data_IF_249199289414
#
_entry.id   IF_249199289414
#
_cell.length_a   1.000
_cell.length_b   1.000
_cell.length_c   1.000
_cell.angle_alpha   90.00
_cell.angle_beta   90.00
_cell.angle_gamma   90.00
#
_symmetry.space_group_name_H-M   'P 1'
#
loop_
_entity.id
_entity.type
_entity.pdbx_description
1 polymer ?
#
# COMPACT_ATOMS: atom_id res chain seq x y z
N UNK A 1 6.59 -51.14 11.56
CA UNK A 1 6.28 -50.13 12.34
C UNK A 1 7.12 -48.55 12.21
N UNK A 2 8.17 -48.88 11.61
CA UNK A 2 8.93 -47.07 11.89
C UNK A 2 8.60 -46.17 11.20
N UNK A 3 7.44 -46.38 9.84
CA UNK A 3 7.71 -45.08 8.87
C UNK A 3 6.18 -44.13 9.39
N UNK A 4 5.24 -45.47 9.88
CA UNK A 4 3.84 -44.44 10.49
C UNK A 4 4.17 -43.57 11.93
N UNK A 5 4.95 -44.05 12.45
CA UNK A 5 5.52 -43.32 13.78
C UNK A 5 6.40 -42.13 13.74
N UNK A 6 7.19 -41.82 12.76
CA UNK A 6 7.99 -40.91 12.46
C UNK A 6 6.89 -39.79 11.63
N UNK A 7 5.88 -40.49 11.09
CA UNK A 7 4.76 -39.04 10.18
C UNK A 7 4.04 -38.37 11.40
N UNK A 8 3.73 -39.23 12.24
CA UNK A 8 2.98 -38.92 13.70
C UNK A 8 3.26 -37.92 14.43
N UNK A 9 5.08 -37.78 14.46
CA UNK A 9 5.76 -36.90 15.23
C UNK A 9 6.06 -35.60 14.79
N UNK A 10 5.89 -35.19 13.30
CA UNK A 10 5.52 -33.94 12.90
C UNK A 10 4.83 -33.05 13.34
N UNK A 11 4.83 -31.89 13.80
CA UNK A 11 4.24 -31.24 14.15
C UNK A 11 4.19 -30.18 13.09
N UNK A 12 2.70 -30.17 12.43
CA UNK A 12 2.36 -29.45 11.52
C UNK A 12 2.19 -27.48 11.91
N UNK A 13 2.70 -27.08 10.46
CA UNK A 13 1.99 -25.80 11.46
C UNK A 13 1.79 -24.66 9.79
N UNK A 14 0.95 -23.45 10.73
CA UNK A 14 0.54 -23.03 9.39
C UNK A 14 0.25 -21.97 9.48
N UNK A 15 -0.06 -20.65 8.93
CA UNK A 15 -0.63 -19.59 8.67
C UNK A 15 -1.24 -18.59 7.55
N UNK A 16 -2.01 -17.71 8.37
CA UNK A 16 -2.88 -17.25 7.40
C UNK A 16 -3.62 -15.83 7.91
N UNK A 17 -4.52 -15.53 7.02
CA UNK A 17 -5.32 -14.05 7.61
C UNK A 17 -6.70 -14.69 7.91
N UNK A 18 -6.89 -14.28 9.08
CA UNK A 18 -8.48 -14.81 9.36
C UNK A 18 -9.52 -14.01 8.86
N UNK A 19 -10.79 -14.73 8.10
CA UNK A 19 -11.79 -14.22 8.04
C UNK A 19 -12.97 -14.88 8.78
N UNK A 20 -13.45 -14.52 9.43
CA UNK A 20 -14.48 -14.35 10.64
C UNK A 20 -15.88 -14.62 10.13
N UNK A 21 -16.62 -16.02 9.69
CA UNK A 21 -17.62 -15.76 9.05
C UNK A 21 -18.79 -15.67 10.12
N UNK A 22 -19.88 -15.48 9.72
CA UNK A 22 -21.10 -15.09 10.19
C UNK A 22 -21.65 -16.19 11.20
N UNK A 23 -21.28 -16.94 11.06
CA UNK A 23 -21.76 -18.21 12.62
C UNK A 23 -20.81 -18.09 13.42
N UNK A 24 -19.67 -17.22 13.52
CA UNK A 24 -18.48 -16.71 14.33
C UNK A 24 -17.44 -17.70 14.45
N UNK A 25 -17.20 -18.93 13.75
CA UNK A 25 -16.40 -19.58 13.27
C UNK A 25 -15.43 -18.86 12.36
N UNK A 26 -14.15 -19.00 11.88
CA UNK A 26 -13.62 -18.55 10.94
C UNK A 26 -12.69 -19.37 9.89
N UNK A 27 -11.62 -18.94 9.36
CA UNK A 27 -10.86 -19.48 8.16
C UNK A 27 -9.64 -18.43 8.26
N UNK A 28 -8.67 -19.09 7.97
CA UNK A 28 -7.00 -18.54 7.64
C UNK A 28 -6.85 -18.68 6.35
N UNK A 29 -7.07 -17.55 5.36
CA UNK A 29 -7.04 -17.26 3.82
C UNK A 29 -5.87 -17.47 3.97
N UNK A 30 -5.17 -17.72 2.54
CA UNK A 30 -3.75 -17.86 1.73
C UNK A 30 -3.62 -16.62 0.51
N UNK A 31 -2.81 -15.95 1.26
CA UNK A 31 -1.79 -15.02 0.18
C UNK A 31 -1.59 -15.77 -1.28
N UNK A 32 -1.61 -17.07 -1.37
CA UNK A 32 -1.67 -17.60 -2.81
C UNK A 32 -2.91 -17.82 -3.50
N UNK A 33 -3.85 -17.00 -2.97
CA UNK A 33 -5.04 -17.22 -3.48
C UNK A 33 -5.54 -15.62 -3.53
N UNK A 34 -4.85 -14.86 -3.12
CA UNK A 34 -4.92 -13.73 -2.74
C UNK A 34 -6.65 -13.61 -1.61
N UNK A 35 -5.89 -14.27 -0.84
CA UNK A 35 -6.96 -13.97 0.62
C UNK A 35 -8.11 -14.32 0.42
N UNK A 36 -8.89 -15.17 -0.87
CA UNK A 36 -9.77 -15.81 -1.10
C UNK A 36 -10.50 -16.72 -0.53
N UNK A 37 -11.22 -17.48 -0.56
CA UNK A 37 -11.69 -18.95 -0.28
C UNK A 37 -10.85 -20.21 -0.71
N UNK A 38 -10.68 -20.68 -0.78
CA UNK A 38 -9.28 -22.19 -1.07
C UNK A 38 -9.77 -23.58 -0.40
N UNK A 39 -8.79 -24.72 -1.15
CA UNK A 39 -9.16 -25.70 -0.57
C UNK A 39 -8.44 -25.38 0.64
N UNK A 40 -6.81 -24.88 0.55
CA UNK A 40 -5.79 -24.55 1.40
C UNK A 40 -6.33 -23.95 2.53
N UNK A 41 -7.54 -23.67 3.13
CA UNK A 41 -7.76 -22.71 4.14
C UNK A 41 -7.63 -23.38 5.61
N UNK A 42 -7.30 -23.34 6.43
CA UNK A 42 -7.71 -23.47 7.94
C UNK A 42 -8.54 -22.83 8.71
N UNK A 43 -9.22 -23.95 9.03
CA UNK A 43 -10.38 -23.61 9.71
C UNK A 43 -10.10 -23.28 11.86
N UNK A 44 -10.76 -22.71 12.29
CA UNK A 44 -10.36 -21.91 13.34
C UNK A 44 -12.00 -21.72 14.01
N UNK A 45 -11.59 -22.55 15.46
CA UNK A 45 -13.32 -22.14 15.71
C UNK A 45 -13.26 -21.18 16.15
N UNK A 46 -14.91 -20.78 16.69
CA UNK A 46 -15.39 -19.85 17.46
C UNK A 46 -14.84 -19.82 18.88
N UNK A 47 -14.60 -21.09 19.75
CA UNK A 47 -14.18 -20.66 20.83
C UNK A 47 -12.33 -19.94 20.76
N UNK A 48 -11.63 -20.59 20.11
CA UNK A 48 -10.45 -19.89 19.47
C UNK A 48 -10.55 -18.91 19.55
N UNK A 49 -11.74 -18.20 18.20
CA UNK A 49 -11.61 -16.51 18.34
C UNK A 49 -11.78 -16.33 19.94
N UNK A 50 -12.85 -16.29 20.65
CA UNK A 50 -13.42 -16.17 21.74
C UNK A 50 -12.16 -16.07 22.55
N UNK A 51 -11.57 -16.81 22.91
CA UNK A 51 -10.54 -17.28 23.77
C UNK A 51 -9.18 -16.30 23.74
N UNK A 52 -8.48 -15.67 22.04
CA UNK A 52 -7.91 -15.41 21.67
C UNK A 52 -8.04 -13.50 21.87
N UNK A 53 -9.45 -13.24 21.70
CA UNK A 53 -9.84 -12.12 21.06
C UNK A 53 -9.47 -12.01 19.41
N UNK A 54 -9.82 -12.65 19.13
CA UNK A 54 -9.13 -12.56 17.59
C UNK A 54 -10.13 -11.71 16.07
N UNK A 55 -10.21 -10.85 15.60
CA UNK A 55 -10.68 -10.21 14.68
C UNK A 55 -10.45 -10.50 13.23
N UNK A 56 -11.06 -10.29 12.72
CA UNK A 56 -10.91 -10.71 10.77
C UNK A 56 -9.64 -9.67 10.28
N UNK A 57 -8.69 -10.06 9.94
CA UNK A 57 -7.78 -9.45 9.15
C UNK A 57 -6.28 -9.86 10.23
N UNK A 58 -6.46 -10.72 11.71
CA UNK A 58 -5.00 -11.15 11.96
C UNK A 58 -4.40 -12.07 11.15
N UNK A 59 -3.11 -11.72 11.29
CA UNK A 59 -2.50 -12.84 11.03
C UNK A 59 -2.22 -13.95 11.65
N UNK A 60 -2.74 -15.34 11.65
CA UNK A 60 -2.82 -16.32 12.64
C UNK A 60 -1.77 -17.14 12.49
N UNK A 61 -0.87 -17.58 12.97
CA UNK A 61 0.14 -18.53 13.04
C UNK A 61 0.57 -19.64 14.07
N UNK A 62 0.29 -21.14 13.54
CA UNK A 62 -0.30 -22.31 15.02
C UNK A 62 0.04 -23.52 14.60
N UNK A 63 -0.35 -24.58 14.94
CA UNK A 63 0.06 -25.69 14.86
C UNK A 63 -1.70 -26.24 14.51
N UNK A 64 -1.36 -27.07 13.30
CA UNK A 64 -2.16 -27.43 12.60
C UNK A 64 -2.51 -29.23 12.29
N UNK A 65 -3.33 -29.61 12.47
CA UNK A 65 -3.54 -31.07 11.82
C UNK A 65 -4.28 -31.66 10.77
N UNK A 66 -4.01 -32.51 10.25
CA UNK A 66 -5.01 -33.15 8.78
C UNK A 66 -6.37 -33.04 9.50
N UNK A 67 -7.57 -33.20 8.27
CA UNK A 67 -8.79 -33.74 8.25
C UNK A 67 -9.26 -34.77 9.23
N UNK A 68 -9.88 -35.27 9.55
CA UNK A 68 -10.30 -36.37 9.92
C UNK A 68 -11.57 -36.73 9.09
N UNK A 69 -12.43 -37.66 9.55
CA UNK A 69 -13.31 -37.61 8.46
C UNK A 69 -14.73 -37.31 8.36
N UNK A 70 -15.19 -36.70 7.45
CA UNK A 70 -16.02 -35.73 7.97
C UNK A 70 -15.57 -34.26 7.42
N UNK A 71 -14.60 -33.81 7.91
CA UNK A 71 -13.37 -32.66 7.75
C UNK A 71 -12.99 -32.38 6.33
N UNK A 72 -13.60 -31.04 5.77
CA UNK A 72 -12.99 -30.72 4.35
C UNK A 72 -11.60 -29.74 4.89
N UNK A 73 -11.54 -29.13 6.02
CA UNK A 73 -9.88 -28.81 6.18
C UNK A 73 -9.27 -28.72 7.00
N UNK A 74 -8.35 -28.36 7.35
CA UNK A 74 -7.40 -28.29 8.24
C UNK A 74 -7.78 -27.46 9.59
N UNK A 75 -7.95 -28.14 10.45
CA UNK A 75 -8.25 -27.13 11.74
C UNK A 75 -6.84 -27.11 12.22
N UNK A 76 -7.06 -25.63 12.49
CA UNK A 76 -5.82 -25.06 13.94
C UNK A 76 -6.31 -25.54 15.38
N UNK A 77 -4.99 -26.22 15.32
CA UNK A 77 -5.01 -27.07 17.01
C UNK A 77 -4.73 -25.90 18.23
N UNK A 78 -3.50 -24.86 18.07
CA UNK A 78 -3.08 -24.49 18.83
C UNK A 78 -2.69 -23.41 18.25
N UNK A 79 -2.99 -21.99 19.05
CA UNK A 79 -2.14 -20.51 18.12
C UNK A 79 -0.68 -20.32 18.94
N UNK A 80 -0.32 -19.80 17.62
CA UNK A 80 1.18 -19.67 17.87
C UNK A 80 1.58 -18.37 18.38
N UNK A 81 1.34 -17.26 17.22
CA UNK A 81 1.41 -16.37 17.05
C UNK A 81 -0.07 -15.58 16.44
N UNK A 82 -0.04 -14.24 16.96
CA UNK A 82 -0.87 -13.37 16.31
C UNK A 82 -0.55 -11.95 16.32
N UNK A 83 -0.47 -11.52 14.83
CA UNK A 83 0.52 -10.61 14.33
C UNK A 83 2.13 -10.48 14.20
N UNK A 84 2.49 -11.64 14.40
CA UNK A 84 3.88 -11.68 14.70
C UNK A 84 4.13 -11.82 16.07
N UNK A 85 3.25 -11.56 17.28
CA UNK A 85 3.42 -11.32 18.44
C UNK A 85 2.50 -12.84 19.36
N UNK A 86 2.83 -12.57 20.89
CA UNK A 86 3.01 -13.52 21.42
C UNK A 86 0.83 -13.30 21.58
N UNK A 87 0.04 -14.02 22.02
CA UNK A 87 -0.98 -13.99 22.30
C UNK A 87 -1.50 -13.16 23.11
N UNK A 88 -0.63 -13.21 24.39
CA UNK A 88 -0.84 -12.21 25.35
C UNK A 88 -0.36 -11.01 25.39
N UNK A 89 0.49 -10.84 24.50
CA UNK A 89 1.00 -8.96 23.85
C UNK A 89 -0.44 -8.47 22.92
N UNK A 90 -1.62 -9.44 22.40
CA UNK A 90 -2.55 -9.14 21.58
C UNK A 90 -3.57 -8.58 22.35
N UNK A 91 -3.71 -9.18 22.84
CA UNK A 91 -4.88 -9.26 24.27
C UNK A 91 -5.18 -8.02 24.68
N UNK A 92 -4.66 -6.94 24.92
CA UNK A 92 -4.55 -5.87 25.58
C UNK A 92 -4.83 -4.95 24.28
N UNK A 93 -5.04 -5.11 23.30
CA UNK A 93 -4.57 -4.05 22.20
C UNK A 93 -5.39 -3.32 22.07
N UNK A 94 -5.17 -1.94 21.34
CA UNK A 94 -6.12 -0.72 21.37
C UNK A 94 -6.71 -0.93 19.87
N UNK A 95 -8.11 -1.19 19.73
CA UNK A 95 -8.69 -0.91 18.23
C UNK A 95 -7.92 -0.23 17.18
N UNK A 96 -7.92 0.01 16.32
CA UNK A 96 -7.29 0.83 15.38
C UNK A 96 -7.73 1.74 15.06
N UNK A 97 -9.33 2.34 15.30
CA UNK A 97 -9.93 3.55 15.45
C UNK A 97 -9.98 4.41 16.46
N UNK A 98 -9.52 3.59 17.25
CA UNK A 98 -9.42 4.38 18.81
C UNK A 98 -7.86 4.57 19.21
N UNK A 99 -7.16 4.99 17.62
CA UNK A 99 -5.68 5.06 18.19
C UNK A 99 -5.59 6.61 17.20
N UNK A 100 -4.51 7.48 18.35
CA UNK A 100 -4.44 8.79 18.27
C UNK A 100 -3.90 8.95 16.64
N UNK A 101 -3.91 9.71 15.31
CA UNK A 101 -3.53 9.88 14.52
C UNK A 101 -2.75 11.21 14.58
N UNK A 102 -0.98 10.99 13.93
CA UNK A 102 -0.28 12.15 13.70
C UNK A 102 -0.02 12.38 12.45
N UNK A 103 0.47 13.33 12.10
CA UNK A 103 1.65 13.84 10.99
C UNK A 103 2.78 12.80 10.83
N UNK A 104 3.16 11.99 9.44
CA UNK A 104 4.20 11.62 9.77
C UNK A 104 5.15 12.34 9.85
N UNK A 105 6.62 11.71 10.78
CA UNK A 105 7.67 12.43 11.79
C UNK A 105 8.69 11.74 11.28
N UNK A 106 9.06 10.29 10.71
CA UNK A 106 9.87 9.59 10.55
C UNK A 106 10.00 9.48 8.92
N UNK A 107 10.63 9.71 8.05
CA UNK A 107 10.88 9.62 6.81
C UNK A 107 11.32 8.18 6.14
N UNK A 108 10.32 7.83 5.50
CA UNK A 108 11.06 6.24 4.63
C UNK A 108 12.26 6.71 3.86
N UNK A 109 13.66 6.11 4.35
CA UNK A 109 15.02 5.84 3.84
C UNK A 109 15.15 5.67 2.04
N UNK A 110 15.04 6.53 0.91
CA UNK A 110 14.64 6.35 -0.40
C UNK A 110 16.39 5.98 -0.91
N UNK A 111 17.15 6.59 -0.60
CA UNK A 111 18.25 6.88 -0.85
C UNK A 111 19.49 6.10 -0.11
N UNK A 112 20.53 5.50 -0.67
CA UNK A 112 21.66 5.04 0.37
C UNK A 112 22.62 6.13 -0.60
N UNK A 113 22.54 6.90 -1.14
CA UNK A 113 23.85 7.60 -1.60
C UNK A 113 25.00 6.92 -2.54
N UNK A 114 25.93 7.35 -3.22
CA UNK A 114 26.64 6.86 -3.66
C UNK A 114 26.61 5.93 -4.90
N UNK A 115 25.67 6.68 -5.64
CA UNK A 115 24.96 6.70 -7.00
C UNK A 115 24.55 5.31 -7.50
N UNK A 116 24.16 4.44 -6.38
CA UNK A 116 23.45 2.97 -6.60
C UNK A 116 21.69 3.52 -6.56
N UNK A 117 21.66 4.92 -6.33
CA UNK A 117 19.81 5.25 -6.22
C UNK A 117 19.03 5.23 -7.48
N UNK A 118 18.58 5.00 -7.66
CA UNK A 118 17.82 5.46 -8.89
C UNK A 118 16.99 7.11 -8.68
N UNK A 119 16.47 7.48 -10.05
CA UNK A 119 16.53 8.60 -10.05
C UNK A 119 14.97 8.59 -9.66
N UNK A 120 14.54 7.96 -9.86
CA UNK A 120 12.62 7.89 -9.29
C UNK A 120 12.88 8.38 -7.40
N UNK A 121 13.78 7.12 -6.80
CA UNK A 121 14.15 7.68 -5.39
C UNK A 121 14.66 8.79 -5.35
N UNK A 122 15.44 9.65 -6.13
CA UNK A 122 16.00 10.28 -5.68
C UNK A 122 15.26 11.68 -6.02
N UNK A 123 14.37 11.65 -6.79
CA UNK A 123 13.60 13.00 -6.92
C UNK A 123 12.19 12.82 -6.34
N UNK A 124 11.98 11.59 -5.77
CA UNK A 124 10.60 11.60 -4.74
C UNK A 124 11.45 11.64 -3.12
N UNK A 125 12.45 11.45 -3.44
CA UNK A 125 12.97 11.62 -1.61
C UNK A 125 12.97 13.19 -1.75
N UNK A 126 13.38 14.19 -2.53
CA UNK A 126 13.54 15.61 -2.19
C UNK A 126 12.39 16.40 -2.68
N UNK A 127 11.65 15.77 -3.89
CA UNK A 127 10.64 16.74 -4.08
C UNK A 127 8.79 16.18 -3.17
N UNK A 128 8.63 15.35 -3.23
CA UNK A 128 7.68 14.46 -2.48
C UNK A 128 7.77 13.49 -1.42
N UNK A 129 8.28 13.79 -0.39
CA UNK A 129 8.94 12.82 0.35
C UNK A 129 8.10 11.88 0.80
N UNK A 130 7.88 10.55 1.78
CA UNK A 130 7.05 9.85 2.19
C UNK A 130 7.65 9.23 3.29
N UNK A 131 6.63 9.98 4.37
CA UNK A 131 6.60 9.21 5.89
C UNK A 131 5.94 8.09 6.52
N UNK A 132 6.12 7.49 6.94
CA UNK A 132 5.52 6.13 8.05
C UNK A 132 4.32 7.11 8.71
N UNK A 133 3.15 6.64 7.27
CA UNK A 133 1.58 6.63 7.87
C UNK A 133 1.25 8.17 6.85
N UNK A 134 1.45 8.14 5.43
CA UNK A 134 1.81 9.08 4.73
C UNK A 134 0.66 8.56 4.24
N UNK A 135 -0.71 9.46 3.30
CA UNK A 135 -1.49 9.45 2.82
C UNK A 135 -0.91 10.35 1.12
N UNK A 136 -0.77 9.31 0.05
CA UNK A 136 0.05 9.70 -0.62
C UNK A 136 -0.70 9.43 -1.92
N UNK A 137 -1.12 10.19 -2.91
CA UNK A 137 -2.02 10.08 -4.12
C UNK A 137 -0.85 10.72 -5.30
N UNK A 138 -0.94 9.25 -6.12
CA UNK A 138 -0.04 9.40 -7.11
C UNK A 138 -1.03 9.79 -8.84
N UNK A 139 -0.96 11.09 -9.04
CA UNK A 139 -1.97 11.37 -10.26
C UNK A 139 -1.26 11.08 -11.44
N UNK A 140 -1.67 9.63 -12.36
CA UNK A 140 -1.15 9.49 -13.42
C UNK A 140 -2.04 9.50 -14.90
N UNK A 141 -1.64 9.91 -15.79
CA UNK A 141 -2.21 9.87 -17.30
C UNK A 141 -1.50 8.38 -17.66
N UNK A 142 -2.16 8.13 -18.35
CA UNK A 142 -1.99 6.68 -19.46
C UNK A 142 -0.26 6.93 -19.89
N UNK A 143 0.65 5.85 -19.97
CA UNK A 143 1.55 5.52 -20.22
C UNK A 143 2.74 6.54 -19.75
N UNK A 144 3.01 7.02 -18.48
CA UNK A 144 3.29 7.84 -17.76
C UNK A 144 4.92 7.50 -16.94
N UNK A 145 5.11 6.06 -16.94
CA UNK A 145 5.82 4.93 -16.42
C UNK A 145 5.69 5.05 -14.77
N UNK A 146 4.15 4.92 -14.48
CA UNK A 146 3.74 4.73 -13.27
C UNK A 146 4.24 3.53 -12.45
N UNK A 147 3.68 2.48 -13.19
CA UNK A 147 4.54 0.95 -12.84
C UNK A 147 5.76 0.96 -12.41
N UNK A 148 6.69 1.35 -12.94
CA UNK A 148 7.95 1.37 -13.14
C UNK A 148 8.69 2.66 -11.64
N UNK A 149 8.22 3.77 -11.47
CA UNK A 149 7.95 4.55 -10.51
C UNK A 149 7.32 4.03 -9.02
N UNK A 150 6.64 2.81 -9.19
CA UNK A 150 6.14 2.67 -7.83
C UNK A 150 6.90 0.95 -7.21
N UNK A 151 7.69 0.56 -8.33
CA UNK A 151 8.23 -0.72 -8.18
C UNK A 151 9.93 0.20 -7.54
N UNK A 152 10.39 1.01 -8.08
CA UNK A 152 11.62 1.92 -7.73
C UNK A 152 10.72 2.36 -6.29
N UNK A 153 10.10 3.08 -5.86
CA UNK A 153 9.73 3.40 -4.35
C UNK A 153 9.47 2.00 -3.63
N UNK A 154 8.91 0.97 -3.89
CA UNK A 154 8.99 0.14 -3.18
C UNK A 154 9.88 -1.11 -2.92
N UNK A 155 10.79 -0.79 -3.64
CA UNK A 155 11.94 -1.82 -3.68
C UNK A 155 13.33 -0.67 -2.67
N UNK A 156 13.06 0.18 -3.03
CA UNK A 156 13.81 1.39 -2.36
C UNK A 156 13.68 1.34 -0.79
N UNK A 157 12.17 1.03 -0.37
CA UNK A 157 11.37 1.48 0.62
C UNK A 157 11.80 -0.25 1.71
N UNK A 158 11.80 -1.09 0.58
CA UNK A 158 11.84 -2.76 1.11
C UNK A 158 13.93 -3.21 1.68
N UNK A 159 14.45 -1.96 0.57
CA UNK A 159 15.75 -2.56 0.83
C UNK A 159 16.60 -1.55 2.17
N UNK A 160 15.81 -0.31 2.69
CA UNK A 160 16.56 0.12 4.10
C UNK A 160 15.55 -0.36 4.41
N UNK A 161 14.18 -0.50 4.78
CA UNK A 161 13.14 -0.83 6.09
C UNK A 161 12.93 -2.13 5.91
N UNK A 162 13.64 -3.10 6.24
CA UNK A 162 13.19 -4.52 6.18
C UNK A 162 12.55 -5.03 7.56
N UNK A 163 11.85 -3.51 8.86
CA UNK A 163 11.14 -3.89 9.43
C UNK A 163 9.75 -3.76 8.64
N UNK A 164 9.52 -3.23 7.51
CA UNK A 164 8.30 -2.22 7.59
C UNK A 164 7.14 -3.71 6.54
N UNK A 165 6.33 -4.08 7.28
CA UNK A 165 5.72 -5.02 6.00
C UNK A 165 4.77 -4.29 4.91
N UNK A 166 4.93 -4.93 3.54
CA UNK A 166 4.24 -4.07 1.96
C UNK A 166 3.41 -4.92 1.50
N UNK A 167 2.81 -4.73 1.21
CA UNK A 167 1.75 -5.12 0.18
C UNK A 167 1.60 -4.17 -1.04
N UNK A 168 1.64 -4.69 -2.09
CA UNK A 168 1.67 -4.06 -3.43
C UNK A 168 0.26 -4.71 -3.83
N UNK A 169 -0.93 -4.00 -3.67
CA UNK A 169 -2.72 -4.21 -4.27
C UNK A 169 -2.59 -3.68 -5.33
N UNK A 170 -3.14 -4.67 -5.92
CA UNK A 170 -3.25 -4.33 -8.06
C UNK A 170 -4.95 -4.73 -8.14
N UNK A 171 -5.56 -3.57 -8.37
CA UNK A 171 -7.43 -4.01 -8.57
C UNK A 171 -7.68 -3.84 -10.33
N UNK A 172 -8.23 -4.35 -10.97
CA UNK A 172 -8.31 -4.81 -12.69
C UNK A 172 -6.86 -4.60 -12.97
N UNK A 173 -6.03 -5.18 -13.24
CA UNK A 173 -5.15 -5.34 -13.46
C UNK A 173 -4.92 -6.70 -14.68
N UNK A 174 -3.85 -6.49 -15.42
CA UNK A 174 -3.82 -7.36 -16.51
C UNK A 174 -3.06 -9.10 -15.60
N UNK A 175 -3.33 -10.19 -15.89
CA UNK A 175 -2.76 -11.28 -15.04
C UNK A 175 -0.94 -11.36 -15.55
N UNK A 176 -0.97 -10.84 -16.71
CA UNK A 176 0.88 -10.63 -17.00
C UNK A 176 1.78 -9.76 -16.15
N UNK A 177 0.90 -8.55 -16.08
CA UNK A 177 1.26 -7.52 -15.54
C UNK A 177 1.22 -7.67 -14.03
N UNK A 178 0.51 -8.08 -13.23
CA UNK A 178 0.51 -9.01 -11.82
C UNK A 178 1.87 -10.30 -11.82
N UNK A 179 2.16 -10.81 -12.64
CA UNK A 179 3.18 -11.76 -12.55
C UNK A 179 4.06 -10.57 -12.48
N UNK A 180 4.42 -10.07 -13.62
CA UNK A 180 5.88 -9.19 -13.60
C UNK A 180 6.05 -8.50 -12.20
N UNK A 181 4.96 -7.87 -11.88
CA UNK A 181 5.24 -7.41 -10.49
C UNK A 181 5.92 -7.83 -9.52
N UNK A 182 4.74 -9.35 -9.21
CA UNK A 182 5.14 -10.04 -8.42
C UNK A 182 6.42 -10.64 -8.16
N UNK A 183 7.27 -10.95 -9.60
CA UNK A 183 8.93 -10.90 -9.92
C UNK A 183 9.64 -10.23 -9.67
N UNK A 184 9.21 -8.73 -9.60
CA UNK A 184 10.23 -7.43 -9.55
C UNK A 184 10.14 -6.31 -8.60
N UNK A 185 8.98 -7.26 -7.68
CA UNK A 185 9.13 -5.81 -6.88
C UNK A 185 9.26 -6.83 -5.46
N UNK A 186 9.81 -6.28 -4.43
CA UNK A 186 10.23 -6.99 -3.24
C UNK A 186 8.87 -6.83 -2.01
N UNK A 187 7.77 -7.26 -1.97
CA UNK A 187 6.73 -6.67 -1.63
C UNK A 187 5.62 -8.06 -1.51
N UNK A 188 4.85 -8.25 -0.48
CA UNK A 188 3.70 -9.04 -1.00
C UNK A 188 2.84 -8.90 -2.02
N UNK A 189 2.43 -9.08 -3.28
CA UNK A 189 1.30 -9.05 -4.44
C UNK A 189 -0.02 -10.00 -3.98
N UNK A 190 -0.31 -8.70 -3.91
CA UNK A 190 -2.44 -9.26 -3.75
C UNK A 190 -2.65 -8.57 -5.53
N UNK A 191 -3.52 -9.64 -5.66
CA UNK A 191 -4.16 -9.13 -7.13
C UNK A 191 -5.74 -9.25 -7.22
N UNK A 192 -6.85 -8.64 -8.09
CA UNK A 192 -8.07 -8.78 -8.49
C UNK A 192 -7.68 -8.46 -10.34
N UNK A 193 -7.87 -9.60 -10.78
CA UNK A 193 -7.64 -8.77 -12.34
C UNK A 193 -8.92 -8.69 -13.04
N UNK A 194 -8.86 -7.80 -13.98
CA UNK A 194 -9.51 -7.41 -14.90
C UNK A 194 -10.84 -8.09 -15.05
N UNK A 195 -10.32 -9.54 -15.63
CA UNK A 195 -11.26 -10.43 -15.87
C UNK A 195 -12.70 -10.94 -14.56
N UNK A 196 -12.21 -10.21 -13.01
CA UNK A 196 -13.05 -10.92 -12.32
C UNK A 196 -14.11 -10.07 -12.04
N UNK A 197 -14.90 -10.36 -11.44
CA UNK A 197 -16.06 -9.22 -10.75
C UNK A 197 -16.15 -8.04 -9.89
N UNK A 198 -16.57 -6.86 -9.98
CA UNK A 198 -16.26 -6.21 -9.07
C UNK A 198 -16.79 -6.65 -7.73
N UNK A 199 -17.36 -7.62 -7.06
CA UNK A 199 -17.57 -8.16 -5.87
C UNK A 199 -16.03 -8.45 -5.31
N UNK A 200 -15.33 -9.33 -6.18
CA UNK A 200 -13.72 -9.65 -5.82
C UNK A 200 -13.08 -8.56 -5.64
N UNK A 201 -12.61 -7.62 -6.61
CA UNK A 201 -11.71 -6.54 -6.01
C UNK A 201 -12.37 -5.92 -4.75
N UNK A 202 -13.38 -5.79 -4.72
CA UNK A 202 -13.99 -5.17 -3.00
C UNK A 202 -13.64 -5.83 -1.83
N UNK A 203 -14.30 -7.17 -2.37
CA UNK A 203 -13.48 -8.55 -1.17
C UNK A 203 -11.94 -8.04 -0.86
N UNK A 204 -11.42 -8.53 -1.74
CA UNK A 204 -9.75 -8.72 -1.77
C UNK A 204 -9.32 -6.90 -1.56
N UNK A 205 -9.53 -6.21 -1.17
CA UNK A 205 -9.11 -4.63 -1.23
C UNK A 205 -9.79 -4.63 -0.03
N UNK A 206 -10.76 -5.39 0.87
CA UNK A 206 -11.19 -5.17 2.05
C UNK A 206 -10.41 -5.77 2.91
N UNK A 207 -10.28 -7.30 2.77
CA UNK A 207 -9.33 -7.95 3.87
C UNK A 207 -7.80 -7.56 3.68
N UNK A 208 -7.67 -6.67 2.65
CA UNK A 208 -6.24 -6.14 2.79
C UNK A 208 -6.20 -4.98 3.84
N UNK A 209 -6.91 -4.43 3.71
CA UNK A 209 -6.77 -3.46 4.39
C UNK A 209 -7.63 -3.93 6.33
N UNK A 210 -8.06 -4.84 6.26
CA UNK A 210 -8.26 -5.15 7.83
C UNK A 210 -6.90 -6.02 8.29
N UNK A 211 -6.29 -6.85 7.42
CA UNK A 211 -4.93 -7.45 8.23
C UNK A 211 -3.77 -5.95 8.11
N UNK A 212 -3.75 -5.25 6.87
CA UNK A 212 -3.00 -3.77 7.65
C UNK A 212 -3.50 -3.06 9.05
N UNK A 213 -4.46 -3.02 9.27
CA UNK A 213 -5.23 -2.49 10.74
C UNK A 213 -4.87 -3.55 11.45
N UNK A 214 -4.89 -4.77 11.17
CA UNK A 214 -4.59 -5.93 12.91
C UNK A 214 -3.22 -5.12 12.69
N UNK A 215 -1.88 -5.73 11.86
CA UNK A 215 -0.72 -5.62 12.48
C UNK A 215 0.17 -4.31 12.71
N UNK A 216 -1.18 -3.05 12.33
CA UNK A 216 -0.87 -1.89 12.83
C UNK A 216 -1.04 -1.62 14.15
N UNK A 217 -1.88 -2.36 14.65
CA UNK A 217 -2.60 -2.33 16.15
C UNK A 217 -1.78 -3.47 16.97
N UNK A 218 -0.73 -4.20 16.73
CA UNK A 218 0.37 -4.33 17.18
C UNK A 218 1.54 -3.81 17.34
N UNK A 219 1.98 -2.94 16.69
CA UNK A 219 2.87 -2.04 15.80
C UNK A 219 4.02 -2.13 15.19
N UNK A 220 3.36 -3.08 14.20
CA UNK A 220 3.75 -2.76 12.71
C UNK A 220 4.06 -1.57 11.61
N UNK A 221 4.71 -1.16 11.09
CA UNK A 221 4.91 -0.58 10.35
C UNK A 221 4.11 -1.05 8.79
N UNK A 222 3.23 -0.71 8.05
CA UNK A 222 2.96 -1.17 7.04
C UNK A 222 2.52 -0.44 5.97
N UNK A 223 2.97 -0.68 4.47
CA UNK A 223 2.92 0.08 3.57
C UNK A 223 1.80 -0.81 2.50
N UNK A 224 1.00 -0.15 2.14
CA UNK A 224 0.38 -0.17 1.12
C UNK A 224 0.29 0.52 -0.39
N UNK A 225 0.48 -0.21 -1.70
CA UNK A 225 0.64 0.43 -2.58
C UNK A 225 -0.77 -0.10 -3.22
N UNK A 226 -1.45 1.03 -3.41
CA UNK A 226 -2.68 0.76 -4.02
C UNK A 226 -3.03 0.98 -5.56
N UNK A 227 -2.59 -0.08 -6.40
CA UNK A 227 -3.12 0.05 -7.79
C UNK A 227 -4.49 -0.02 -8.61
N UNK A 228 -5.31 0.39 -8.63
CA UNK A 228 -5.40 2.17 -8.28
C UNK A 228 -6.57 2.39 -7.34
N UNK A 229 -6.14 3.27 -6.73
CA UNK A 229 -8.00 4.05 -6.08
C UNK A 229 -9.20 4.15 -6.95
N UNK A 230 -8.92 4.93 -8.72
CA UNK A 230 -9.86 5.11 -9.34
C UNK A 230 -10.37 3.72 -10.03
N UNK A 231 -9.84 2.25 -10.11
CA UNK A 231 -10.48 1.33 -9.99
C UNK A 231 -11.35 0.75 -8.66
N UNK A 232 -10.80 0.73 -7.91
CA UNK A 232 -10.99 0.19 -6.40
C UNK A 232 -12.89 1.47 -6.44
N UNK A 233 -12.74 2.14 -6.71
CA UNK A 233 -13.75 3.33 -6.53
C UNK A 233 -15.13 2.46 -7.70
N UNK A 234 -14.45 2.72 -8.92
CA UNK A 234 -15.36 1.58 -9.67
C UNK A 234 -15.88 0.63 -9.50
N UNK A 235 -15.42 -0.51 -8.88
CA UNK A 235 -15.96 -1.30 -8.61
C UNK A 235 -17.00 -1.48 -7.26
N UNK A 236 -16.92 -0.19 -5.94
CA UNK A 236 -17.57 0.04 -5.14
C UNK A 236 -19.16 0.89 -5.96
N UNK A 237 -18.27 1.47 -6.75
CA UNK A 237 -20.12 2.01 -7.26
C UNK A 237 -20.71 0.94 -8.19
N UNK A 238 -20.05 -0.30 -8.77
CA UNK A 238 -21.12 -1.68 -8.97
C UNK A 238 -21.66 -2.15 -8.27
N UNK A 239 -20.98 -2.42 -7.37
CA UNK A 239 -21.27 -3.36 -5.92
C UNK A 239 -22.81 -2.35 -5.24
N UNK A 240 -22.23 -1.05 -4.56
CA UNK A 240 -23.16 -0.47 -3.58
C UNK A 240 -24.51 -0.49 -4.58
N UNK A 241 -25.00 -0.09 -3.35
CA UNK A 241 -26.91 -0.05 -3.18
C UNK A 241 -26.97 1.66 -4.00
N UNK A 242 -28.04 1.82 -4.99
CA UNK A 242 -28.03 3.01 -5.44
C UNK A 242 -28.43 4.14 -4.54
N UNK A 243 -28.56 5.29 -3.74
CA UNK A 243 -28.65 6.27 -2.85
C UNK A 243 -29.61 6.89 -3.77
N UNK A 244 -30.08 7.21 -4.96
CA UNK A 244 -30.49 7.95 -5.58
C UNK A 244 -30.21 9.05 -6.02
N UNK A 245 -29.26 9.51 -5.55
CA UNK A 245 -28.23 10.78 -5.66
C UNK A 245 -26.90 9.90 -6.83
N UNK A 246 -26.90 10.81 -8.00
CA UNK A 246 -25.79 10.23 -8.87
C UNK A 246 -25.05 11.70 -9.16
N UNK A 247 -23.68 11.54 -9.06
CA UNK A 247 -22.72 12.28 -9.20
C UNK A 247 -22.53 12.22 -10.78
N UNK A 248 -22.35 13.28 -11.12
CA UNK A 248 -22.05 13.28 -13.08
C UNK A 248 -21.18 12.13 -13.69
N UNK A 249 -21.12 11.93 -14.84
CA UNK A 249 -20.01 10.38 -14.73
C UNK A 249 -20.59 9.51 -14.37
N UNK A 250 -22.02 8.81 -14.14
CA UNK A 250 -22.56 7.63 -13.40
C UNK A 250 -21.94 7.36 -12.12
N UNK A 251 -21.52 8.04 -11.45
CA UNK A 251 -21.09 7.89 -9.78
C UNK A 251 -21.65 8.25 -8.95
N UNK A 252 -22.47 7.13 -8.12
CA UNK A 252 -23.08 7.33 -7.19
C UNK A 252 -22.64 7.57 -5.94
N UNK A 253 -23.25 8.87 -5.44
CA UNK A 253 -22.90 9.97 -4.08
C UNK A 253 -21.92 8.88 -2.48
N UNK A 254 -22.57 7.74 -2.46
CA UNK A 254 -22.55 7.00 -1.40
C UNK A 254 -21.56 6.13 -1.81
N UNK A 255 -21.07 5.73 -3.03
CA UNK A 255 -20.56 4.62 -3.88
C UNK A 255 -18.83 5.10 -3.27
N UNK A 256 -18.15 6.22 -2.99
CA UNK A 256 -16.91 6.70 -2.89
C UNK A 256 -16.75 6.72 -0.99
N UNK A 257 -17.85 6.42 -0.64
CA UNK A 257 -17.61 6.46 1.10
C UNK A 257 -16.29 5.52 1.70
N UNK A 258 -16.69 4.24 0.93
CA UNK A 258 -15.18 2.97 1.36
C UNK A 258 -14.49 3.34 1.12
N UNK A 259 -13.72 3.25 -0.34
CA UNK A 259 -13.27 3.91 -0.82
C UNK A 259 -11.87 5.21 -0.27
N UNK A 260 -13.07 6.07 -0.02
CA UNK A 260 -12.24 7.07 0.99
C UNK A 260 -12.22 6.79 2.30
N UNK A 261 -12.38 5.89 2.60
CA UNK A 261 -12.08 5.10 4.21
C UNK A 261 -11.08 4.36 4.26
N UNK A 262 -10.93 3.91 2.89
CA UNK A 262 -9.66 2.67 2.40
C UNK A 262 -8.28 3.82 2.64
N UNK A 263 -8.36 4.86 1.99
CA UNK A 263 -7.52 5.94 1.66
C UNK A 263 -7.12 6.66 3.07
N UNK A 264 -8.38 7.08 3.49
CA UNK A 264 -8.14 7.54 4.80
C UNK A 264 -7.68 6.94 5.83
N UNK A 265 -7.57 5.45 5.91
CA UNK A 265 -6.94 4.81 6.99
C UNK A 265 -5.30 4.88 7.17
N UNK A 266 -4.68 5.50 6.56
CA UNK A 266 -3.59 6.35 6.00
C UNK A 266 -2.99 7.13 7.29
N UNK A 267 -2.25 6.53 8.12
CA UNK A 267 -1.98 7.50 9.23
C UNK A 267 -0.50 6.91 10.25
N UNK A 268 -0.08 7.94 11.29
CA UNK A 268 0.91 7.70 11.57
C UNK A 268 0.39 7.75 13.41
N UNK A 269 0.81 6.81 13.89
CA UNK A 269 0.07 6.34 15.36
C UNK A 269 1.14 6.75 16.21
N UNK A 270 0.31 7.73 17.25
CA UNK A 270 1.15 8.42 18.67
C UNK A 270 1.18 6.78 19.48
N UNK A 271 2.72 6.77 19.61
CA UNK A 271 3.54 5.59 20.66
C UNK A 271 2.58 4.11 19.87
N UNK A 272 2.63 4.43 18.27
CA UNK A 272 2.51 3.05 17.97
C UNK A 272 3.37 2.43 16.42
N UNK A 273 2.31 1.91 16.04
CA UNK A 273 2.70 1.62 14.22
C UNK A 273 2.51 3.22 13.40
N UNK A 274 2.36 2.50 12.42
CA UNK A 274 2.15 3.04 10.47
C UNK A 274 1.42 2.09 9.84
N UNK A 275 0.37 3.41 9.19
CA UNK A 275 -0.38 2.38 7.88
C UNK A 275 0.05 3.50 6.99
N UNK A 276 0.63 3.44 5.96
CA UNK A 276 1.50 4.28 4.64
C UNK A 276 0.58 3.70 3.22
N UNK A 277 -0.31 4.19 2.97
CA UNK A 277 -1.19 4.31 1.63
C UNK A 277 -0.63 5.20 0.32
N UNK A 278 0.20 4.17 -0.58
CA UNK A 278 0.50 5.00 -1.87
C UNK A 278 -0.50 4.53 -2.64
N UNK A 279 -1.25 5.61 -3.20
CA UNK A 279 -2.60 5.16 -4.21
C UNK A 279 -2.65 5.99 -5.76
N UNK A 280 -2.52 5.17 -6.58
CA UNK A 280 -2.70 5.88 -7.91
C UNK A 280 -4.02 6.06 -8.04
N UNK A 281 -4.25 7.28 -9.08
CA UNK A 281 -5.48 7.98 -9.29
C UNK A 281 -5.13 8.27 -10.73
N UNK A 282 -5.82 7.67 -11.63
CA UNK A 282 -5.80 8.11 -12.99
C UNK A 282 -6.47 9.26 -13.54
N UNK A 283 -5.94 9.89 -14.11
CA UNK A 283 -6.52 10.83 -14.84
C UNK A 283 -6.12 10.72 -16.46
N UNK A 284 -7.17 11.61 -17.33
CA UNK A 284 -6.84 11.73 -18.85
C UNK A 284 -6.94 10.44 -19.57
N UNK A 285 -8.14 9.32 -19.55
CA UNK A 285 -8.14 8.26 -19.83
C UNK A 285 -9.74 7.79 -20.71
N UNK A 286 -10.17 9.26 -20.98
CA UNK A 286 -11.21 9.48 -21.55
C UNK A 286 -12.79 8.90 -20.83
N UNK A 287 -12.43 8.64 -19.47
CA UNK A 287 -13.55 7.98 -19.03
C UNK A 287 -14.25 9.25 -17.75
N UNK A 288 -15.37 10.11 -17.99
CA UNK A 288 -16.02 11.18 -17.26
C UNK A 288 -16.04 10.23 -16.28
N UNK A 289 -16.79 8.89 -15.78
CA UNK A 289 -16.34 8.66 -14.40
C UNK A 289 -15.08 8.47 -13.49
N UNK A 290 -13.72 8.19 -14.34
CA UNK A 290 -12.52 8.43 -13.58
C UNK A 290 -12.11 10.09 -13.46
N UNK A 291 -12.47 11.00 -14.73
CA UNK A 291 -12.49 12.55 -14.49
C UNK A 291 -13.26 12.61 -12.37
N UNK A 292 -14.92 12.09 -12.45
CA UNK A 292 -15.35 13.05 -11.26
C UNK A 292 -14.74 11.98 -10.22
N UNK A 293 -14.14 10.49 -9.89
CA UNK A 293 -13.53 9.97 -9.54
C UNK A 293 -12.35 10.77 -8.72
N UNK A 294 -11.44 11.22 -9.67
CA UNK A 294 -10.36 11.91 -9.31
C UNK A 294 -10.48 12.87 -8.26
N UNK A 295 -11.68 13.79 -8.95
CA UNK A 295 -11.99 15.37 -8.03
C UNK A 295 -12.49 15.15 -7.02
N UNK A 296 -13.10 13.75 -6.73
CA UNK A 296 -13.89 13.55 -5.21
C UNK A 296 -12.47 13.13 -4.24
N UNK A 297 -11.21 12.48 -4.69
CA UNK A 297 -9.90 11.97 -4.09
C UNK A 297 -8.71 13.30 -4.02
N UNK A 298 -8.67 14.53 -5.15
CA UNK A 298 -7.93 15.48 -4.86
C UNK A 298 -8.41 16.22 -4.28
N UNK A 299 -6.91 16.52 -3.27
CA UNK A 299 -6.75 16.86 -2.05
C UNK A 299 -7.00 16.05 -1.08
N UNK A 300 -7.11 15.11 -1.05
CA UNK A 300 -7.71 14.35 0.12
C UNK A 300 -6.49 13.55 1.25
N UNK A 301 -5.14 13.68 0.10
CA UNK A 301 -3.88 12.87 0.07
C UNK A 301 -2.94 14.48 1.14
N UNK A 302 -1.99 14.00 2.24
CA UNK A 302 -1.41 14.68 2.51
C UNK A 302 0.41 14.36 1.75
N UNK A 303 0.15 13.87 0.65
CA UNK A 303 1.16 13.67 -0.42
C UNK A 303 0.98 13.76 -1.97
N UNK A 304 1.43 14.65 -2.74
CA UNK A 304 0.97 14.71 -3.90
C UNK A 304 2.17 14.38 -5.01
N UNK A 305 2.39 13.36 -5.80
CA UNK A 305 2.90 13.01 -6.93
C UNK A 305 2.32 13.34 -8.25
N UNK A 306 2.60 14.08 -9.02
CA UNK A 306 2.17 14.47 -10.34
C UNK A 306 2.76 13.58 -11.42
N UNK A 307 2.34 12.58 -12.00
CA UNK A 307 2.80 12.22 -13.66
C UNK A 307 2.87 12.88 -14.89
N UNK A 308 3.35 13.32 -15.52
CA UNK A 308 3.06 14.29 -16.80
C UNK A 308 3.47 13.17 -18.27
N UNK A 309 2.22 13.35 -18.67
CA UNK A 309 2.71 12.07 -20.15
C UNK A 309 3.18 13.50 -21.14
N UNK A 310 3.62 14.73 -21.13
CA UNK A 310 4.38 15.05 -22.02
C UNK A 310 6.11 14.93 -21.80
N UNK A 311 6.07 14.75 -20.44
CA UNK A 311 7.60 14.10 -19.95
C UNK A 311 7.90 12.94 -20.31
N UNK A 312 7.18 11.87 -20.14
CA UNK A 312 6.93 10.24 -20.94
C UNK A 312 7.32 10.65 -22.71
N UNK A 313 6.49 11.61 -23.28
CA UNK A 313 6.49 11.07 -24.78
C UNK A 313 8.06 11.77 -25.41
N UNK A 314 8.57 12.59 -24.42
CA UNK A 314 10.29 12.70 -24.76
C UNK A 314 10.98 12.12 -23.62
N UNK A 315 10.64 11.02 -23.50
CA UNK A 315 11.69 9.78 -22.95
C UNK A 315 12.07 10.33 -21.67
N UNK A 316 11.99 11.39 -20.62
CA UNK A 316 12.19 11.83 -19.62
C UNK A 316 11.47 11.22 -18.38
N UNK A 317 12.24 10.43 -17.69
CA UNK A 317 11.90 9.87 -16.82
C UNK A 317 12.72 9.72 -15.34
N UNK A 318 12.04 9.82 -14.00
CA UNK A 318 10.74 9.86 -13.99
C UNK A 318 9.87 11.12 -14.49
N UNK A 319 8.77 10.62 -15.32
CA UNK A 319 7.95 11.73 -15.56
C UNK A 319 6.97 12.50 -14.79
N UNK A 320 8.08 13.11 -13.95
CA UNK A 320 7.15 13.51 -12.37
C UNK A 320 7.32 15.21 -13.13
N UNK A 321 6.09 15.56 -12.65
CA UNK A 321 5.89 17.10 -12.64
C UNK A 321 6.30 17.41 -11.41
N UNK A 322 7.37 17.85 -11.01
CA UNK A 322 8.21 18.01 -9.85
C UNK A 322 7.61 19.68 -9.17
N UNK A 323 7.36 20.45 -10.26
CA UNK A 323 6.36 21.77 -9.54
C UNK A 323 5.36 21.62 -8.90
N UNK A 324 4.48 20.47 -9.15
CA UNK A 324 3.08 20.38 -8.85
C UNK A 324 3.36 19.32 -8.00
N UNK A 325 4.47 18.69 -7.79
CA UNK A 325 4.62 17.73 -6.45
C UNK A 325 5.22 18.11 -5.50
N UNK A 326 4.37 17.65 -3.66
CA UNK A 326 4.51 17.93 -2.71
C UNK A 326 4.27 16.86 -1.43
N UNK A 327 4.66 17.36 -0.16
CA UNK A 327 4.58 16.65 0.82
C UNK A 327 3.98 17.45 1.52
N UNK A 328 2.97 18.19 2.49
CA UNK A 328 2.43 18.78 3.86
C UNK A 328 3.12 17.65 4.78
N UNK A 329 3.80 19.16 5.39
CA UNK A 329 4.62 18.89 6.75
C UNK A 329 5.87 18.43 6.55
N UNK A 330 6.30 18.39 4.98
CA UNK A 330 7.80 17.66 4.88
C UNK A 330 8.56 18.53 5.73
N UNK A 331 8.47 19.66 6.81
CA UNK A 331 9.31 19.91 7.79
C UNK A 331 9.22 19.16 9.11
N UNK A 332 8.89 18.13 9.24
CA UNK A 332 9.04 16.97 10.05
C UNK A 332 9.48 16.00 9.47
N UNK A 333 10.11 16.02 7.86
CA UNK A 333 10.94 14.65 7.24
C UNK A 333 12.10 14.78 6.82
N UNK A 334 11.97 16.68 6.32
CA UNK A 334 13.63 17.04 6.08
C UNK A 334 13.90 17.86 6.94
N UNK A 335 15.17 17.69 7.08
CA UNK A 335 16.40 18.51 7.64
C UNK A 335 15.84 19.99 7.36
N UNK A 336 16.19 20.98 8.25
CA UNK A 336 16.66 22.28 7.83
C UNK A 336 16.81 22.98 6.73
N UNK A 337 18.34 22.31 6.79
CA UNK A 337 19.07 22.55 5.54
C UNK A 337 18.64 21.99 4.23
N UNK A 338 18.30 20.77 4.21
CA UNK A 338 17.33 20.14 3.21
C UNK A 338 16.33 21.34 2.35
N UNK A 339 14.87 21.67 3.33
CA UNK A 339 14.29 22.26 3.78
C UNK A 339 14.58 23.70 2.92
N UNK A 340 15.59 24.47 2.98
CA UNK A 340 16.02 26.22 2.94
C UNK A 340 16.36 25.50 1.44
N UNK A 341 17.30 24.41 0.83
CA UNK A 341 17.77 24.40 -0.10
C UNK A 341 16.70 23.93 -1.33
N UNK A 342 15.74 23.02 -0.97
CA UNK A 342 14.48 23.08 -1.54
C UNK A 342 13.56 24.35 -1.65
N UNK A 343 13.32 25.38 -0.78
CA UNK A 343 12.70 26.18 -1.11
C UNK A 343 13.27 27.19 -1.94
N UNK A 344 14.74 27.48 -1.98
CA UNK A 344 15.11 28.43 -3.42
C UNK A 344 15.36 27.54 -4.32
N UNK A 345 15.45 26.52 -4.84
CA UNK A 345 14.99 25.58 -5.94
C UNK A 345 13.81 25.23 -6.43
N UNK A 346 12.83 24.97 -5.65
CA UNK A 346 11.38 25.31 -5.65
C UNK A 346 11.20 26.61 -6.27
N UNK A 347 11.42 27.93 -5.95
CA UNK A 347 11.38 29.09 -6.25
C UNK A 347 11.99 29.04 -7.56
N UNK A 348 13.42 28.61 -7.83
CA UNK A 348 13.96 28.72 -8.72
C UNK A 348 13.34 27.95 -10.18
N UNK A 349 12.53 26.95 -9.94
CA UNK A 349 11.78 25.95 -10.95
C UNK A 349 10.32 26.46 -11.12
N UNK A 350 9.96 27.07 -10.58
CA UNK A 350 8.55 27.90 -9.97
C UNK A 350 8.13 28.21 -11.55
N UNK A 351 8.35 29.19 -12.32
CA UNK A 351 8.48 29.75 -13.82
C UNK A 351 8.48 28.63 -14.87
N UNK A 352 9.48 27.91 -14.37
CA UNK A 352 9.47 26.63 -15.71
C UNK A 352 8.10 25.87 -15.84
N UNK A 353 7.55 25.19 -17.53
CA UNK A 353 7.25 24.34 -17.57
C UNK A 353 7.83 22.72 -17.26
N UNK A 354 6.88 22.35 -16.72
CA UNK A 354 7.10 20.35 -16.49
C UNK A 354 8.67 19.73 -16.82
N UNK A 355 8.77 20.33 -18.56
CA UNK A 355 9.73 19.52 -18.87
C UNK A 355 10.94 20.27 -18.79
N UNK A 356 11.15 21.85 -18.61
CA UNK A 356 12.33 22.47 -18.35
C UNK A 356 12.55 21.79 -16.91
N UNK A 357 11.58 21.87 -16.20
CA UNK A 357 12.27 21.79 -14.62
C UNK A 357 12.43 20.30 -14.16
N UNK A 358 12.12 19.75 -15.10
CA UNK A 358 12.30 18.27 -14.75
C UNK A 358 13.91 17.90 -15.50
N UNK A 359 13.82 18.40 -16.71
CA UNK A 359 15.43 18.15 -17.29
C UNK A 359 16.68 18.94 -16.67
N UNK A 360 16.45 19.99 -16.29
CA UNK A 360 17.65 20.43 -15.28
C UNK A 360 17.97 19.88 -14.66
N UNK A 361 16.63 19.50 -13.35
CA UNK A 361 17.40 18.58 -12.14
C UNK A 361 17.65 17.12 -12.69
N UNK A 362 17.78 16.63 -13.29
CA UNK A 362 17.78 15.35 -14.25
C UNK A 362 19.37 15.59 -14.67
N UNK A 363 19.47 16.79 -15.07
CA UNK A 363 20.75 16.96 -15.75
C UNK A 363 22.01 17.21 -14.93
N UNK A 364 21.32 18.24 -13.37
CA UNK A 364 22.19 18.14 -12.61
C UNK A 364 22.32 16.76 -11.48
N UNK A 365 21.35 16.11 -11.19
CA UNK A 365 21.34 14.80 -10.52
C UNK A 365 22.72 13.96 -10.99
N UNK A 366 22.49 13.88 -12.19
CA UNK A 366 23.11 12.70 -12.86
C UNK A 366 24.50 13.15 -13.47
N UNK A 367 24.89 13.81 -12.79
CA UNK A 367 26.09 14.54 -11.87
C UNK A 367 26.56 14.42 -10.83
N UNK A 368 25.82 14.10 -9.94
CA UNK A 368 26.31 14.18 -8.43
C UNK A 368 26.22 13.15 -8.00
N UNK A 369 26.85 12.13 -7.34
CA UNK A 369 26.38 10.63 -6.73
C UNK A 369 25.23 10.93 -5.59
N UNK A 370 24.87 11.92 -4.75
CA UNK A 370 23.47 11.98 -4.55
C UNK A 370 23.13 12.87 -4.16
N UNK A 371 21.92 13.14 -3.42
CA UNK A 371 21.25 14.19 -3.37
C UNK A 371 21.54 15.55 -2.20
N UNK A 372 22.49 15.39 -1.26
CA UNK A 372 22.92 16.10 -0.78
C UNK A 372 24.34 16.85 -1.39
N UNK A 373 25.03 15.97 -2.41
CA UNK A 373 26.08 16.83 -3.43
C UNK A 373 25.34 17.41 -4.73
N UNK A 374 24.07 16.84 -4.51
CA UNK A 374 22.86 17.86 -6.13
C UNK A 374 22.46 19.01 -5.29
N UNK A 375 21.91 19.15 -4.24
CA UNK A 375 21.90 20.47 -3.23
C UNK A 375 23.16 21.49 -3.02
N UNK A 376 24.28 20.71 -2.50
CA UNK A 376 25.69 21.69 -2.50
C UNK A 376 25.94 22.43 -4.10
N UNK A 377 25.65 21.22 -5.05
CA UNK A 377 26.23 22.00 -6.24
C UNK A 377 25.75 23.11 -6.62
N UNK A 378 24.19 23.71 -6.06
CA UNK A 378 23.67 24.31 -6.61
C UNK A 378 23.76 25.58 -6.15
N UNK A 379 25.00 25.98 -5.07
CA UNK A 379 25.37 27.23 -4.42
C UNK A 379 26.73 27.52 -5.46
N UNK A 380 27.32 26.60 -6.49
CA UNK A 380 28.34 27.40 -6.87
C UNK A 380 28.39 27.56 -8.19
#
# INVERSE_FOLDING_TARGET
>A
RGLGDVYKRQILTGTGVLEIMQDGYGFLRSSDYNYLSSPDDIYVSQSQIKLFGLKTGDVVEGVIRPPKEGEKYFPLVKVGKINGRDPAFVRDRVPFEHLTPLFPDEKFRLCKGGYSDSMSARVVDLFAPIGKGQRALIVAQPKTGKTILMKDIANAIAANHPEVYMIMLLIDERPEEVTDMARTVNAEVIASTFDEPAERHVKIAGIVLEKAKRLVECGHDVVIFLDSITRLARAYNTVSPASGKVLSGGVDANALHKPKRFFGAARNIENGGSLTILATALIDTGSKMDEVIFEEFKGTGNMELQLDRNLSNKRIFPAVNIVASSTRRDDLLQDKQTLDRMWILRKYLADMNPIEAMDFVKDRMEKTKDNDEFLMSMNS
#
